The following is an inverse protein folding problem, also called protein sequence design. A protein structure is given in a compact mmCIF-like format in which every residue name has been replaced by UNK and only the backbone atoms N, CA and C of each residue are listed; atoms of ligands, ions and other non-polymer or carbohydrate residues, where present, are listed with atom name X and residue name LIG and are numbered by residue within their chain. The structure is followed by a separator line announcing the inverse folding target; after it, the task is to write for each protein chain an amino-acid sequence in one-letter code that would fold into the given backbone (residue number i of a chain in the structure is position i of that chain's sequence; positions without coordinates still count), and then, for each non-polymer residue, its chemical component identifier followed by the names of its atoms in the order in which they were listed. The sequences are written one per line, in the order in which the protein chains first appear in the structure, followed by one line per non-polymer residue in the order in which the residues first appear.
data_IF_065734146760
#
_entry.id   IF_065734146760
#
_cell.length_a   1.000
_cell.length_b   1.000
_cell.length_c   1.000
_cell.angle_alpha   90.00
_cell.angle_beta   90.00
_cell.angle_gamma   90.00
#
_symmetry.space_group_name_H-M   'P 1'
#
loop_
_entity.id
_entity.type
_entity.pdbx_description
1 polymer ?
#
# COMPACT_ATOMS: atom_id res chain seq x y z
N UNK A 1 37.30 1.34 9.92
CA UNK A 1 36.70 0.01 9.35
C UNK A 1 35.32 -0.75 9.83
N UNK A 2 35.22 0.02 11.44
CA UNK A 2 34.03 -0.73 12.23
C UNK A 2 32.92 0.06 12.38
N UNK A 3 33.22 1.53 11.75
CA UNK A 3 31.49 2.21 11.59
C UNK A 3 31.07 1.66 10.14
N UNK A 4 31.59 1.31 9.16
CA UNK A 4 30.81 0.51 7.82
C UNK A 4 30.43 -0.36 8.19
N UNK A 5 30.87 -1.36 8.94
CA UNK A 5 29.81 -3.10 9.17
C UNK A 5 29.41 -2.32 10.66
N UNK A 6 28.87 -1.21 11.37
CA UNK A 6 28.01 -1.60 12.00
C UNK A 6 26.62 -0.53 10.99
N UNK A 7 27.09 0.56 10.25
CA UNK A 7 25.94 1.13 9.40
C UNK A 7 25.53 -0.11 8.17
N UNK A 8 26.20 -1.10 7.60
CA UNK A 8 25.72 -2.39 6.79
C UNK A 8 25.01 -3.09 8.23
N UNK A 9 25.14 -3.29 9.30
CA UNK A 9 24.30 -4.41 9.88
C UNK A 9 23.11 -3.60 10.01
N UNK A 10 22.62 -2.25 10.37
CA UNK A 10 21.88 -2.10 10.66
C UNK A 10 21.18 -1.49 9.78
N UNK A 11 21.08 -1.21 8.18
CA UNK A 11 20.57 -0.86 7.18
C UNK A 11 19.95 -3.04 6.66
N UNK A 12 20.76 -3.58 6.64
CA UNK A 12 20.18 -5.30 6.72
C UNK A 12 19.24 -5.63 7.41
N UNK A 13 19.46 -4.83 8.89
CA UNK A 13 18.68 -5.11 9.71
C UNK A 13 17.44 -4.53 9.83
N UNK A 14 17.09 -3.39 9.17
CA UNK A 14 16.34 -2.32 8.61
C UNK A 14 15.14 -2.78 7.73
N UNK A 15 16.12 -2.87 6.51
CA UNK A 15 15.38 -3.53 4.98
C UNK A 15 14.62 -4.95 5.20
N UNK A 16 15.70 -5.93 6.22
CA UNK A 16 14.21 -7.03 6.56
C UNK A 16 13.65 -6.69 7.32
N UNK A 17 13.50 -6.01 8.25
CA UNK A 17 12.34 -5.54 9.39
C UNK A 17 11.15 -4.86 8.44
N UNK A 18 11.42 -3.91 7.56
CA UNK A 18 10.43 -3.59 6.80
C UNK A 18 9.85 -4.41 5.77
N UNK A 19 10.68 -5.83 5.20
CA UNK A 19 10.22 -6.61 4.37
C UNK A 19 9.21 -8.10 5.26
N UNK A 20 9.82 -7.79 7.04
CA UNK A 20 9.14 -8.54 7.53
C UNK A 20 7.74 -7.81 7.82
N UNK A 21 7.73 -7.04 8.25
CA UNK A 21 5.92 -6.06 8.32
C UNK A 21 5.43 -6.18 7.40
N UNK A 22 5.94 -5.80 6.01
CA UNK A 22 5.63 -5.91 4.78
C UNK A 22 4.86 -7.39 4.55
N UNK A 23 5.51 -8.31 4.79
CA UNK A 23 5.43 -9.63 4.90
C UNK A 23 3.94 -9.90 5.98
N UNK A 24 3.86 -9.54 6.90
CA UNK A 24 3.17 -9.60 8.29
C UNK A 24 1.55 -8.72 7.24
N UNK A 25 1.71 -7.61 7.18
CA UNK A 25 0.75 -6.71 6.41
C UNK A 25 0.07 -7.91 5.21
N UNK A 26 0.78 -8.62 4.27
CA UNK A 26 0.28 -8.97 2.92
C UNK A 26 -0.54 -10.79 4.11
N UNK A 27 -0.42 -11.06 5.08
CA UNK A 27 -0.54 -12.51 5.61
C UNK A 27 -2.13 -11.58 6.53
N UNK A 28 -1.89 -10.76 6.81
CA UNK A 28 -3.14 -9.99 6.66
C UNK A 28 -4.34 -9.86 5.68
N UNK A 29 -3.69 -9.29 4.47
CA UNK A 29 -4.95 -8.53 4.13
C UNK A 29 -4.83 -9.80 2.97
N UNK A 30 -4.57 -11.04 3.25
CA UNK A 30 -4.49 -12.05 2.10
C UNK A 30 -5.82 -13.51 3.00
N UNK A 31 -5.50 -13.21 4.20
CA UNK A 31 -6.55 -13.91 5.12
C UNK A 31 -7.94 -12.75 5.42
N UNK A 32 -7.79 -11.63 5.34
CA UNK A 32 -9.01 -10.74 5.17
C UNK A 32 -9.43 -10.78 3.94
N UNK A 33 -11.16 -11.15 3.75
CA UNK A 33 -11.62 -10.91 2.55
C UNK A 33 -11.46 -9.32 2.28
N UNK A 34 -11.73 -9.11 0.90
CA UNK A 34 -11.33 -8.67 0.02
C UNK A 34 -12.90 -7.42 -0.05
N UNK A 35 -13.18 -6.46 0.72
CA UNK A 35 -14.29 -5.66 1.04
C UNK A 35 -14.43 -4.69 -0.07
N UNK A 36 -13.91 -4.77 -0.94
CA UNK A 36 -14.40 -4.27 -2.51
C UNK A 36 -15.11 -5.21 -3.20
N UNK A 37 -15.10 -6.91 -3.20
CA UNK A 37 -16.30 -7.39 -3.82
C UNK A 37 -17.25 -7.33 -3.22
N UNK A 38 -17.68 -6.87 -1.78
CA UNK A 38 -18.90 -6.45 -2.14
C UNK A 38 -19.56 -5.19 -2.73
N UNK A 39 -18.72 -4.60 -2.40
CA UNK A 39 -19.06 -3.16 -3.40
C UNK A 39 -19.17 -3.82 -5.06
N UNK A 40 -18.98 -4.13 -5.60
CA UNK A 40 -18.77 -4.77 -7.18
C UNK A 40 -19.79 -5.59 -6.94
N UNK A 41 -20.32 -7.03 -5.99
CA UNK A 41 -21.54 -7.62 -6.06
C UNK A 41 -22.85 -6.33 -5.66
N UNK A 42 -22.69 -5.52 -4.83
CA UNK A 42 -23.94 -4.54 -4.72
C UNK A 42 -24.11 -3.39 -5.71
N UNK A 43 -23.15 -3.01 -6.35
CA UNK A 43 -23.15 -2.98 -7.88
C UNK A 43 -23.62 -3.40 -9.18
N UNK A 44 -22.63 -4.29 -9.11
CA UNK A 44 -23.55 -5.41 -10.34
C UNK A 44 -25.43 -5.87 -9.89
N UNK A 45 -25.40 -6.02 -8.32
CA UNK A 45 -26.77 -6.07 -8.10
C UNK A 45 -27.95 -4.96 -8.38
N UNK A 46 -27.29 -3.66 -8.52
CA UNK A 46 -28.26 -2.54 -9.07
C UNK A 46 -28.16 -2.14 -10.05
N UNK A 47 -27.20 -2.72 -11.51
CA UNK A 47 -27.09 -2.53 -12.93
C UNK A 47 -28.19 -2.71 -13.42
N UNK A 48 -29.08 -1.93 -14.18
CA UNK A 48 -30.31 -2.03 -15.15
C UNK A 48 -30.46 -3.40 -15.57
N UNK A 49 -29.70 -4.22 -15.75
CA UNK A 49 -29.48 -5.80 -16.57
C UNK A 49 -30.12 -6.45 -15.24
N UNK A 50 -29.70 -6.31 -14.21
CA UNK A 50 -29.70 -7.25 -12.81
C UNK A 50 -31.15 -6.50 -12.29
N UNK A 51 -31.77 -5.64 -12.28
CA UNK A 51 -33.48 -5.09 -12.63
C UNK A 51 -34.48 -5.29 -13.13
N UNK A 52 -33.55 -5.93 -14.08
CA UNK A 52 -34.65 -6.51 -15.13
C UNK A 52 -34.71 -8.16 -14.97
N UNK A 53 -33.72 -8.75 -14.85
CA UNK A 53 -33.55 -10.21 -14.15
C UNK A 53 -34.16 -10.80 -13.50
N UNK A 54 -34.76 -11.99 -13.04
CA UNK A 54 -35.38 -13.31 -12.26
C UNK A 54 -34.01 -13.00 -11.00
N UNK A 55 -34.36 -13.24 -10.06
CA UNK A 55 -34.23 -14.10 -8.82
C UNK A 55 -32.74 -15.08 -9.43
N UNK A 56 -32.81 -15.36 -10.08
CA UNK A 56 -31.72 -16.87 -10.42
C UNK A 56 -30.76 -15.83 -11.60
N UNK A 57 -31.26 -15.16 -12.37
CA UNK A 57 -30.68 -14.41 -13.63
C UNK A 57 -29.60 -13.51 -12.83
N UNK A 58 -29.96 -12.92 -11.62
CA UNK A 58 -29.57 -11.56 -11.26
C UNK A 58 -28.72 -12.09 -9.95
N UNK A 59 -28.36 -13.35 -9.42
CA UNK A 59 -27.31 -13.68 -8.87
C UNK A 59 -26.41 -14.78 -9.93
N UNK A 60 -26.48 -15.04 -11.01
CA UNK A 60 -25.08 -14.97 -12.52
C UNK A 60 -24.87 -13.93 -12.88
N UNK A 61 -25.53 -12.65 -12.76
CA UNK A 61 -24.59 -11.63 -13.13
C UNK A 61 -23.70 -10.90 -11.76
N UNK A 62 -24.36 -11.31 -11.09
CA UNK A 62 -23.85 -10.74 -9.51
C UNK A 62 -22.46 -11.74 -9.86
N UNK A 63 -22.58 -12.84 -9.74
CA UNK A 63 -21.56 -13.57 -9.98
C UNK A 63 -20.26 -13.24 -10.82
N UNK A 64 -20.47 -13.36 -12.05
CA UNK A 64 -19.89 -13.17 -12.83
C UNK A 64 -19.27 -12.03 -13.07
N UNK A 65 -19.86 -11.14 -12.67
CA UNK A 65 -18.85 -9.54 -11.81
C UNK A 65 -17.99 -9.53 -10.93
N UNK A 66 -18.55 -10.27 -9.77
CA UNK A 66 -17.38 -11.03 -8.90
C UNK A 66 -16.29 -11.69 -9.66
N UNK A 67 -16.41 -12.74 -10.82
CA UNK A 67 -15.43 -13.89 -10.86
C UNK A 67 -14.49 -12.42 -11.82
N UNK A 68 -14.98 -11.50 -12.50
CA UNK A 68 -14.11 -10.79 -13.81
C UNK A 68 -13.58 -9.65 -12.72
N UNK A 69 -14.29 -9.64 -11.48
CA UNK A 69 -13.24 -8.95 -10.72
C UNK A 69 -12.14 -9.52 -10.05
N UNK A 70 -12.13 -10.47 -9.50
CA UNK A 70 -10.95 -11.75 -9.00
C UNK A 70 -10.30 -11.63 -10.20
N UNK A 71 -10.27 -12.05 -11.34
CA UNK A 71 -9.67 -12.43 -12.52
C UNK A 71 -8.54 -11.16 -12.74
N UNK A 72 -9.10 -9.96 -13.11
CA UNK A 72 -8.82 -8.66 -13.24
C UNK A 72 -7.58 -8.00 -12.03
N UNK A 73 -7.75 -8.69 -11.15
CA UNK A 73 -7.04 -8.32 -9.97
C UNK A 73 -6.09 -9.78 -9.43
N UNK A 74 -6.16 -10.80 -10.44
CA UNK A 74 -5.03 -11.58 -10.01
C UNK A 74 -5.60 -12.29 -8.46
N UNK A 75 -6.85 -12.41 -8.00
CA UNK A 75 -7.07 -12.94 -7.00
C UNK A 75 -7.60 -14.53 -6.96
N UNK A 76 -7.68 -14.46 -7.93
CA UNK A 76 -7.55 -16.49 -8.40
C UNK A 76 -6.55 -16.95 -8.50
N UNK A 77 -5.14 -16.17 -8.62
CA UNK A 77 -3.79 -16.71 -8.80
C UNK A 77 -3.66 -17.57 -7.28
N UNK A 78 -2.37 -18.04 -7.24
CA UNK A 78 -2.20 -19.13 -6.09
C UNK A 78 -1.42 -18.29 -5.21
N UNK A 79 -1.78 -17.98 -3.91
CA UNK A 79 -0.99 -17.24 -2.86
C UNK A 79 0.28 -16.54 -2.74
N UNK A 80 0.85 -17.67 -3.27
CA UNK A 80 2.53 -17.71 -3.49
C UNK A 80 3.03 -16.56 -4.31
N UNK A 81 2.12 -16.30 -5.59
CA UNK A 81 2.53 -15.55 -6.97
C UNK A 81 1.90 -14.40 -6.34
N UNK A 82 0.63 -13.99 -5.71
CA UNK A 82 0.44 -13.04 -5.18
C UNK A 82 1.13 -12.14 -4.62
N UNK A 83 1.66 -13.01 -3.32
CA UNK A 83 3.07 -12.73 -2.58
C UNK A 83 4.29 -12.33 -3.68
N UNK A 84 4.57 -12.77 -4.06
CA UNK A 84 6.06 -12.59 -4.61
C UNK A 84 5.47 -10.83 -5.93
N UNK A 85 4.34 -10.77 -6.22
CA UNK A 85 3.99 -9.50 -7.02
C UNK A 85 3.74 -8.33 -6.50
N UNK A 86 3.28 -8.67 -5.11
CA UNK A 86 3.19 -7.71 -4.39
C UNK A 86 4.69 -7.30 -3.61
N UNK A 87 5.49 -8.20 -3.46
CA UNK A 87 6.94 -7.88 -2.92
C UNK A 87 7.48 -7.23 -4.03
N UNK A 88 7.56 -7.63 -5.48
CA UNK A 88 7.39 -6.78 -6.61
C UNK A 88 7.62 -5.42 -6.25
N UNK A 89 6.57 -5.40 -6.56
CA UNK A 89 5.65 -4.12 -6.69
C UNK A 89 5.72 -3.02 -5.27
N UNK A 90 5.62 -3.48 -4.40
CA UNK A 90 6.19 -2.59 -3.35
C UNK A 90 7.72 -2.14 -3.46
N UNK A 91 8.40 -3.05 -4.10
CA UNK A 91 9.97 -2.71 -3.97
C UNK A 91 10.11 -1.45 -5.74
N UNK A 92 8.81 -1.62 -6.92
CA UNK A 92 9.21 -0.89 -7.78
C UNK A 92 8.45 0.46 -7.94
N UNK A 93 8.03 0.97 -6.20
CA UNK A 93 7.39 1.54 -5.88
C UNK A 93 6.02 1.23 -6.75
N UNK A 94 5.16 0.45 -7.06
CA UNK A 94 4.17 0.51 -7.48
C UNK A 94 3.11 0.34 -6.62
N UNK A 95 2.89 1.04 -5.75
CA UNK A 95 1.88 0.90 -4.74
C UNK A 95 0.41 0.69 -5.31
N UNK A 96 0.15 0.69 -5.97
CA UNK A 96 -1.26 0.76 -6.64
C UNK A 96 -2.39 1.89 -6.67
N UNK A 97 -3.60 1.84 -6.63
CA UNK A 97 -4.36 2.71 -7.40
C UNK A 97 -5.06 3.13 -5.85
N UNK A 98 -5.09 4.30 -5.90
CA UNK A 98 -6.39 5.09 -4.58
C UNK A 98 -7.98 5.20 -5.41
N UNK A 99 -8.70 4.56 -4.83
CA UNK A 99 -10.21 4.81 -4.76
C UNK A 99 -10.92 6.06 -4.38
N UNK A 100 -10.02 7.06 -3.34
CA UNK A 100 -10.66 7.87 -3.28
C UNK A 100 -10.21 8.89 -3.93
N UNK A 101 -9.02 9.08 -4.69
CA UNK A 101 -8.26 10.52 -5.49
C UNK A 101 -8.02 9.50 -6.90
N UNK A 102 -8.97 8.43 -7.44
CA UNK A 102 -8.92 8.36 -8.65
C UNK A 102 -7.71 8.07 -9.42
N UNK A 103 -6.61 7.84 -8.50
CA UNK A 103 -5.50 7.78 -9.04
C UNK A 103 -3.91 7.07 -8.52
N UNK A 104 -3.04 6.85 -9.49
CA UNK A 104 -2.28 6.00 -8.92
C UNK A 104 -1.51 6.29 -7.34
N UNK A 105 -1.62 5.41 -6.44
CA UNK A 105 -0.98 6.09 -5.45
C UNK A 105 0.72 6.89 -5.38
N UNK A 106 1.33 6.54 -6.14
CA UNK A 106 2.67 7.06 -6.55
C UNK A 106 2.33 8.37 -6.87
N UNK A 107 1.73 9.13 -7.96
CA UNK A 107 1.14 10.28 -8.90
C UNK A 107 0.45 10.87 -7.33
N UNK A 108 -0.03 10.70 -6.28
CA UNK A 108 -0.96 11.17 -5.54
C UNK A 108 0.16 12.22 -4.69
N UNK A 109 1.27 10.62 -4.76
CA UNK A 109 2.59 10.80 -3.35
C UNK A 109 3.70 12.21 -4.31
N UNK A 110 3.80 11.82 -5.56
CA UNK A 110 4.48 12.74 -6.13
C UNK A 110 3.93 14.54 -6.17
N UNK A 111 2.88 14.25 -6.24
CA UNK A 111 1.88 15.54 -5.96
C UNK A 111 1.90 16.18 -4.70
N UNK A 112 2.46 15.62 -3.55
CA UNK A 112 1.94 15.92 -2.30
C UNK A 112 3.59 16.30 -1.22
N UNK A 113 4.24 15.27 -1.99
CA UNK A 113 5.61 15.66 -1.05
C UNK A 113 6.23 16.74 -1.62
N UNK A 114 6.42 17.43 -2.39
CA UNK A 114 7.07 18.68 -2.69
C UNK A 114 6.67 19.60 -1.53
N UNK A 115 5.34 19.68 -1.38
CA UNK A 115 4.58 20.64 -0.38
C UNK A 115 4.96 20.29 1.13
N UNK A 116 5.01 18.84 1.71
CA UNK A 116 5.23 18.41 2.78
C UNK A 116 7.05 18.71 3.11
N UNK A 117 8.38 18.42 1.90
CA UNK A 117 9.09 18.77 2.17
C UNK A 117 9.19 20.16 2.23
N UNK A 118 8.82 20.96 1.55
CA UNK A 118 9.07 22.71 1.93
C UNK A 118 8.79 23.20 3.25
N UNK A 119 8.04 22.77 3.90
CA UNK A 119 7.99 22.79 5.48
C UNK A 119 9.48 22.25 6.52
N UNK A 120 9.27 20.68 5.77
CA UNK A 120 9.90 19.86 6.91
C UNK A 120 11.36 20.45 6.25
N UNK A 121 12.12 20.60 5.69
CA UNK A 121 13.13 20.94 5.04
C UNK A 121 14.08 22.20 5.91
N UNK A 122 13.08 23.42 5.83
CA UNK A 122 13.87 24.40 6.67
C UNK A 122 13.36 23.92 8.64
N UNK A 123 12.87 23.27 8.56
CA UNK A 123 12.46 22.90 10.35
C UNK A 123 13.60 21.86 10.61
N UNK A 124 14.00 20.72 9.54
CA UNK A 124 15.20 20.56 10.01
C UNK A 124 16.68 20.77 10.09
N UNK A 125 16.76 22.18 8.58
CA UNK A 125 17.77 22.76 9.00
C UNK A 125 17.86 23.61 10.10
N UNK A 126 16.74 24.35 10.52
CA UNK A 126 17.13 24.58 11.83
C UNK A 126 17.26 24.07 13.16
N UNK A 127 16.29 22.53 13.18
CA UNK A 127 17.03 22.01 13.97
C UNK A 127 18.78 21.36 14.25
N UNK A 128 18.98 21.00 13.47
CA UNK A 128 20.43 20.68 12.99
C UNK A 128 21.44 21.79 13.13
N UNK A 129 20.92 22.69 12.72
CA UNK A 129 21.46 24.46 13.02
C UNK A 129 22.07 24.35 14.67
N UNK A 130 20.50 24.79 15.28
CA UNK A 130 19.97 25.00 16.40
C UNK A 130 20.83 24.18 17.50
N UNK A 131 20.43 22.62 17.25
CA UNK A 131 21.28 21.22 18.16
C UNK A 131 22.30 21.28 18.08
N UNK A 132 22.96 21.60 16.91
CA UNK A 132 24.91 21.91 16.69
C UNK A 132 25.14 22.99 17.79
N UNK A 133 24.73 24.27 17.81
CA UNK A 133 24.76 25.09 18.58
C UNK A 133 24.56 25.52 20.27
N UNK A 134 23.58 24.78 20.52
CA UNK A 134 22.94 24.63 21.91
C UNK A 134 23.50 23.21 22.57
N UNK A 135 24.31 22.52 21.85
CA UNK A 135 25.33 21.59 22.42
C UNK A 135 24.66 21.47 24.10
N UNK A 136 24.16 21.50 24.56
CA UNK A 136 23.34 21.27 26.25
C UNK A 136 24.13 20.29 26.58
N UNK A 137 25.60 20.64 27.34
CA UNK A 137 26.49 20.05 27.98
C UNK A 137 25.86 19.74 29.45
N UNK A 138 24.79 18.68 29.86
CA UNK A 138 24.51 18.17 31.00
C UNK A 138 25.25 18.17 32.13
N UNK A 139 25.23 19.51 33.34
CA UNK A 139 25.81 19.62 33.97
C UNK A 139 25.64 18.18 35.09
N UNK A 140 26.79 17.13 34.91
CA UNK A 140 26.53 16.25 35.80
C UNK A 140 27.31 16.70 37.29
#
# INVERSE_FOLDING_TARGET
MALWKQVSKRVLFAVFAIYLVVSITFGFVALTADPNVALVAYGASMSSEAQQANASERAEIVREAISAYKEERGLDRPVRERYVQWMMDITMLNWGYSYTQEAPVTAVLAGAIPRTLAYLLPALLFALVGGRTTGWRWPS
#
